data_IF_308511213667
#
_entry.id   IF_308511213667
#
_cell.length_a   1.000
_cell.length_b   1.000
_cell.length_c   1.000
_cell.angle_alpha   90.00
_cell.angle_beta   90.00
_cell.angle_gamma   90.00
#
_symmetry.space_group_name_H-M   'P 1'
#
loop_
_entity.id
_entity.type
_entity.pdbx_description
1 polymer ?
#
# COMPACT_ATOMS: atom_id res chain seq x y z
N UNK A 1 10.47 -3.16 -12.07
CA UNK A 1 10.12 -3.65 -10.89
C UNK A 1 11.02 -3.49 -10.69
N UNK A 2 12.04 -2.34 -9.93
CA UNK A 2 13.38 -2.35 -9.49
C UNK A 2 13.24 -1.83 -8.08
N UNK A 3 14.12 -2.53 -7.12
CA UNK A 3 13.96 -2.32 -6.09
C UNK A 3 14.07 -0.74 -5.56
N UNK A 4 12.93 0.11 -5.13
CA UNK A 4 12.59 1.20 -4.92
C UNK A 4 11.14 1.71 -5.33
N UNK A 5 10.66 0.85 -6.26
CA UNK A 5 9.37 1.55 -7.21
C UNK A 5 8.06 1.92 -5.92
N UNK A 6 8.02 1.34 -4.65
CA UNK A 6 7.06 1.93 -3.66
C UNK A 6 5.64 0.96 -3.81
N UNK A 7 5.82 -0.01 -5.41
CA UNK A 7 4.20 -0.61 -5.25
C UNK A 7 3.87 -1.05 -4.51
N UNK A 8 2.39 -0.93 -4.04
CA UNK A 8 1.51 -1.62 -3.14
C UNK A 8 0.14 -1.85 -3.82
N UNK A 9 -0.03 -3.28 -3.82
CA UNK A 9 -1.30 -4.28 -4.02
C UNK A 9 -2.17 -4.33 -2.47
N UNK A 10 -3.09 -3.92 -2.97
CA UNK A 10 -4.55 -4.32 -2.31
C UNK A 10 -5.31 -5.29 -2.92
N UNK A 11 -5.75 -6.39 -2.24
CA UNK A 11 -5.82 -7.51 -2.64
C UNK A 11 -7.10 -7.99 -1.97
N UNK A 12 -8.36 -8.18 -2.16
CA UNK A 12 -9.40 -9.30 -1.37
C UNK A 12 -9.06 -10.44 -0.53
N UNK A 13 -8.99 -10.68 0.70
CA UNK A 13 -9.03 -11.57 1.69
C UNK A 13 -9.08 -12.76 1.20
N UNK A 14 -10.21 -12.62 0.58
CA UNK A 14 -11.29 -14.14 0.17
C UNK A 14 -10.63 -14.30 -1.14
N UNK A 15 -10.68 -13.74 -1.94
CA UNK A 15 -10.38 -14.39 -3.50
C UNK A 15 -9.12 -14.29 -4.32
N UNK A 16 -8.28 -13.34 -3.50
CA UNK A 16 -6.66 -12.56 -3.77
C UNK A 16 -6.90 -12.31 -4.94
N UNK A 17 -8.07 -11.37 -5.52
CA UNK A 17 -8.09 -10.12 -6.10
C UNK A 17 -7.70 -9.30 -6.53
N UNK A 18 -6.98 -8.41 -7.42
CA UNK A 18 -7.00 -6.84 -6.96
C UNK A 18 -7.95 -6.25 -7.00
N UNK A 19 -7.96 -5.02 -5.65
CA UNK A 19 -8.72 -4.42 -5.70
C UNK A 19 -8.05 -2.92 -5.91
N UNK A 20 -6.81 -2.77 -6.10
CA UNK A 20 -6.09 -1.54 -5.99
C UNK A 20 -4.39 -1.89 -6.28
N UNK A 21 -4.28 -1.36 -7.37
CA UNK A 21 -2.71 -0.75 -7.27
C UNK A 21 -2.41 0.56 -7.12
N UNK A 22 -1.16 1.17 -6.87
CA UNK A 22 -0.60 2.49 -6.36
C UNK A 22 0.58 2.19 -6.48
N UNK A 23 1.73 3.03 -7.40
CA UNK A 23 3.18 2.94 -7.58
C UNK A 23 3.73 4.50 -6.94
N UNK A 24 4.27 4.19 -5.75
CA UNK A 24 4.25 4.98 -4.51
C UNK A 24 5.83 5.98 -5.08
N UNK A 25 6.32 5.47 -6.11
CA UNK A 25 7.50 6.25 -6.63
C UNK A 25 8.82 5.88 -5.48
N UNK A 26 8.54 5.70 -4.39
CA UNK A 26 9.16 5.86 -3.12
C UNK A 26 9.22 4.17 -2.11
N UNK A 27 10.56 3.93 -1.78
CA UNK A 27 10.54 3.04 -0.77
C UNK A 27 9.54 2.83 0.05
N UNK A 28 8.65 1.69 0.46
CA UNK A 28 7.41 1.25 1.69
C UNK A 28 8.69 1.03 2.72
N UNK A 29 9.10 2.01 3.77
CA UNK A 29 10.23 2.07 5.03
C UNK A 29 9.18 1.56 6.11
N UNK A 30 7.71 1.90 5.89
CA UNK A 30 7.10 1.35 6.94
C UNK A 30 6.75 -0.17 6.98
N UNK A 31 5.79 -0.84 8.07
CA UNK A 31 4.69 -1.87 7.98
C UNK A 31 3.56 -1.49 7.77
N UNK A 32 2.64 -1.81 7.44
CA UNK A 32 1.78 -1.49 6.84
C UNK A 32 0.39 -1.57 7.95
N UNK A 33 -0.27 -0.16 8.52
CA UNK A 33 -1.54 -0.31 9.56
C UNK A 33 -2.76 -0.38 9.03
N UNK A 34 -3.66 -1.35 9.63
CA UNK A 34 -5.46 -1.03 9.55
C UNK A 34 -6.11 -0.58 10.32
N UNK A 35 -7.01 0.42 9.83
CA UNK A 35 -8.04 1.30 11.32
C UNK A 35 -9.28 0.92 10.35
N UNK A 36 -10.30 0.12 10.71
CA UNK A 36 -11.12 0.27 10.02
C UNK A 36 -11.01 -0.31 8.31
N UNK A 37 -11.57 0.68 7.39
CA UNK A 37 -11.41 0.33 5.84
C UNK A 37 -10.86 1.32 5.30
N UNK A 38 -9.57 1.22 6.01
CA UNK A 38 -7.63 2.18 5.73
C UNK A 38 -7.14 1.18 6.03
N UNK A 39 -6.35 1.07 4.74
CA UNK A 39 -4.56 0.53 4.76
C UNK A 39 -3.98 1.74 4.66
N UNK A 40 -2.63 2.06 5.99
CA UNK A 40 -2.07 2.67 5.69
C UNK A 40 -0.50 2.31 5.62
N UNK A 41 0.67 3.04 5.02
CA UNK A 41 1.68 3.10 4.54
C UNK A 41 2.70 4.17 4.46
N UNK A 42 3.65 4.18 5.50
CA UNK A 42 4.82 5.38 5.38
C UNK A 42 5.90 4.90 4.14
N UNK A 43 5.92 5.89 3.44
CA UNK A 43 7.35 5.68 2.48
C UNK A 43 8.37 6.80 3.41
N UNK A 44 9.48 6.64 2.46
CA UNK A 44 10.58 7.24 3.13
C UNK A 44 10.87 8.42 2.28
N UNK A 45 10.05 8.70 1.65
CA UNK A 45 10.02 10.19 1.08
C UNK A 45 9.30 11.22 1.90
N UNK A 46 8.82 10.35 3.66
CA UNK A 46 8.11 11.05 4.60
C UNK A 46 6.88 11.36 4.64
N UNK A 47 6.17 10.34 3.46
CA UNK A 47 4.74 10.21 2.86
C UNK A 47 3.90 9.18 3.64
N UNK A 48 2.59 9.86 4.12
CA UNK A 48 1.96 8.73 4.56
C UNK A 48 0.85 8.39 3.74
N UNK A 49 0.29 7.33 2.99
CA UNK A 49 -0.27 7.00 2.17
C UNK A 49 -1.59 6.01 3.00
N UNK A 50 -2.61 6.63 2.22
CA UNK A 50 -4.10 5.78 2.69
C UNK A 50 -4.66 5.12 1.35
N UNK A 51 -5.10 3.56 1.59
CA UNK A 51 -5.97 2.92 0.64
C UNK A 51 -7.41 2.43 1.20
N UNK A 52 -7.87 2.21 0.31
CA UNK A 52 -9.35 2.09 1.33
C UNK A 52 -9.86 0.45 0.70
N UNK A 53 -9.58 -0.21 2.50
CA UNK A 53 -10.18 -1.89 2.00
C UNK A 53 -11.63 -1.79 1.47
N UNK A 54 -12.23 -1.74 0.59
CA UNK A 54 -13.71 -2.04 -0.15
C UNK A 54 -13.91 -3.62 0.18
#
# INVERSE_FOLDING_TARGET
FGPGDGGVQVLNASTGQLVQYADLHSTISSSPAVLSSWLFVGSSDGRLNAFIRT
#
